data_IF_381821632677
#
_entry.id   IF_381821632677
#
_cell.length_a   1.000
_cell.length_b   1.000
_cell.length_c   1.000
_cell.angle_alpha   90.00
_cell.angle_beta   90.00
_cell.angle_gamma   90.00
#
_symmetry.space_group_name_H-M   'P 1'
#
loop_
_entity.id
_entity.type
_entity.pdbx_description
1 polymer ?
#
# COMPACT_ATOMS: atom_id res chain seq x y z
N UNK A 1 5.06 4.13 -20.63
CA UNK A 1 3.72 4.29 -20.36
C UNK A 1 4.10 4.77 -18.58
N UNK A 2 2.61 5.23 -17.96
CA UNK A 2 2.35 6.12 -17.02
C UNK A 2 2.22 4.92 -16.19
N UNK A 3 2.56 5.03 -14.94
CA UNK A 3 1.85 4.19 -13.84
C UNK A 3 1.27 4.92 -13.10
N UNK A 4 0.24 4.18 -12.27
CA UNK A 4 -0.27 4.93 -10.99
C UNK A 4 -0.31 3.85 -10.17
N UNK A 5 0.68 5.15 -8.99
CA UNK A 5 1.15 3.89 -7.73
C UNK A 5 0.56 3.97 -6.59
N UNK A 6 -0.09 2.94 -6.00
CA UNK A 6 -0.62 2.90 -5.28
C UNK A 6 -0.20 2.18 -3.85
N UNK A 7 -0.27 3.05 -2.56
CA UNK A 7 0.49 2.03 -1.41
C UNK A 7 -0.35 2.14 -0.59
N UNK A 8 -0.35 0.94 -0.05
CA UNK A 8 -1.73 -0.33 0.99
C UNK A 8 -0.69 -0.66 2.16
N UNK A 9 -1.26 0.41 3.56
CA UNK A 9 -0.74 0.09 4.69
C UNK A 9 -1.89 -0.37 5.52
N UNK A 10 -1.81 -0.70 7.00
CA UNK A 10 -2.77 -0.91 7.78
C UNK A 10 -2.32 -1.98 8.50
N UNK A 11 -3.34 -2.26 9.44
CA UNK A 11 -3.23 -2.70 10.91
C UNK A 11 -2.63 -4.05 10.64
N UNK A 12 -2.05 -5.37 11.29
CA UNK A 12 -1.94 -6.16 11.23
C UNK A 12 -3.37 -7.51 11.66
N UNK A 13 -4.32 -6.97 12.26
CA UNK A 13 -5.29 -7.55 12.64
C UNK A 13 -6.80 -6.95 11.16
N UNK A 14 -6.21 -5.96 10.73
CA UNK A 14 -7.11 -5.66 9.76
C UNK A 14 -7.91 -6.73 8.77
N UNK A 15 -9.29 -6.87 9.05
CA UNK A 15 -9.21 -8.26 8.02
C UNK A 15 -11.10 -8.11 7.31
N UNK A 16 -10.80 -6.23 6.96
CA UNK A 16 -12.06 -6.39 6.32
C UNK A 16 -11.96 -6.03 4.87
N UNK A 17 -11.71 -7.33 4.31
CA UNK A 17 -11.43 -8.22 3.27
C UNK A 17 -12.03 -7.22 2.14
N UNK A 18 -13.31 -7.25 2.17
CA UNK A 18 -14.12 -6.75 0.67
C UNK A 18 -14.47 -5.16 0.53
N UNK A 19 -14.15 -4.56 1.96
CA UNK A 19 -13.60 -2.88 2.07
C UNK A 19 -12.37 -2.41 1.19
N UNK A 20 -11.66 -3.37 1.63
CA UNK A 20 -9.91 -3.06 1.08
C UNK A 20 -9.86 -3.19 -0.90
N UNK A 21 -11.04 -4.86 -1.11
CA UNK A 21 -11.03 -4.84 -2.39
C UNK A 21 -12.04 -4.17 -2.95
N UNK A 22 -12.87 -3.49 -2.69
CA UNK A 22 -13.78 -2.40 -3.32
C UNK A 22 -12.80 -0.88 -4.04
N UNK A 23 -11.95 -0.20 -2.73
CA UNK A 23 -11.13 0.64 -2.64
C UNK A 23 -9.96 0.27 -3.65
N UNK A 24 -9.29 -0.83 -3.91
CA UNK A 24 -8.44 -1.05 -4.81
C UNK A 24 -8.60 -1.52 -6.47
N UNK A 25 -10.47 -2.28 -6.25
CA UNK A 25 -11.04 -2.31 -7.65
C UNK A 25 -11.25 -0.81 -8.50
N UNK A 26 -11.79 0.53 -7.35
CA UNK A 26 -11.92 1.50 -8.14
C UNK A 26 -10.64 2.03 -8.46
N UNK A 27 -9.53 2.46 -7.60
CA UNK A 27 -8.07 2.72 -7.98
C UNK A 27 -7.87 2.16 -9.40
N UNK A 28 -7.89 0.55 -9.65
CA UNK A 28 -7.50 0.18 -10.81
C UNK A 28 -8.61 0.61 -12.15
N UNK A 29 -9.85 0.68 -11.85
CA UNK A 29 -10.58 1.15 -13.18
C UNK A 29 -10.14 2.68 -13.51
N UNK A 30 -10.05 3.64 -12.49
CA UNK A 30 -9.25 4.93 -12.37
C UNK A 30 -7.62 4.68 -13.59
N UNK A 31 -7.41 3.89 -12.92
CA UNK A 31 -5.74 3.80 -13.59
C UNK A 31 -6.43 3.62 -15.21
N UNK A 32 -7.31 2.38 -15.41
CA UNK A 32 -7.34 1.78 -16.91
C UNK A 32 -7.48 3.16 -17.36
N UNK A 33 -8.83 3.62 -16.90
CA UNK A 33 -9.35 4.73 -17.67
C UNK A 33 -8.86 5.92 -18.48
N UNK A 34 -7.54 6.10 -17.26
CA UNK A 34 -6.31 6.96 -17.92
C UNK A 34 -5.58 6.68 -18.66
N UNK A 35 -5.62 5.15 -19.18
CA UNK A 35 -4.22 4.35 -19.56
C UNK A 35 -3.17 4.52 -18.96
N UNK A 36 -3.12 4.16 -17.84
CA UNK A 36 -1.61 3.60 -16.61
C UNK A 36 -1.63 2.60 -16.48
N UNK A 37 -0.72 2.07 -16.02
CA UNK A 37 -0.66 0.63 -15.16
C UNK A 37 -0.97 0.71 -13.91
N UNK A 38 -0.97 -0.37 -13.46
CA UNK A 38 -1.58 0.04 -11.60
C UNK A 38 0.00 -0.73 -11.05
N UNK A 39 0.47 -0.05 -10.30
CA UNK A 39 1.54 -0.48 -9.06
C UNK A 39 1.23 -0.38 -7.71
N UNK A 40 1.16 -1.48 -7.28
CA UNK A 40 0.71 -1.94 -5.94
C UNK A 40 2.01 -2.18 -4.88
N UNK A 41 2.34 -1.14 -3.91
CA UNK A 41 3.44 -1.17 -3.01
C UNK A 41 2.76 -1.63 -1.83
N UNK A 42 3.59 -2.23 -0.90
CA UNK A 42 3.16 -2.97 0.35
C UNK A 42 4.71 -3.07 1.31
N UNK A 43 4.37 -3.41 2.14
CA UNK A 43 5.05 -3.65 3.29
C UNK A 43 5.06 -4.95 3.72
N UNK A 44 4.16 -5.82 3.44
CA UNK A 44 4.43 -7.13 3.24
C UNK A 44 4.54 -7.95 5.21
N UNK A 45 3.48 -7.28 5.54
CA UNK A 45 2.89 -7.32 6.93
C UNK A 45 1.96 -8.41 6.68
N UNK A 46 1.24 -9.00 7.95
CA UNK A 46 0.31 -9.35 7.72
C UNK A 46 -0.75 -8.68 8.06
N UNK A 47 -2.08 -9.00 7.97
CA UNK A 47 -3.51 -7.89 7.49
C UNK A 47 -3.73 -7.25 6.63
N UNK A 48 -3.31 -6.04 6.27
CA UNK A 48 -4.25 -4.72 5.21
C UNK A 48 -2.96 -5.40 3.78
N UNK A 49 -1.75 -5.30 4.38
CA UNK A 49 -0.69 -6.18 3.53
C UNK A 49 -1.08 -7.11 2.61
N UNK A 50 -1.45 -8.18 3.55
CA UNK A 50 -1.43 -9.50 2.81
C UNK A 50 -2.65 -9.26 1.77
N UNK A 51 -3.91 -8.43 2.47
CA UNK A 51 -5.13 -8.67 1.95
C UNK A 51 -5.19 -8.02 0.22
N UNK A 52 -4.37 -6.87 0.26
CA UNK A 52 -3.86 -6.19 -0.58
C UNK A 52 -3.38 -6.98 -1.82
N UNK A 53 -2.25 -6.99 -1.42
CA UNK A 53 -1.13 -8.14 -2.22
C UNK A 53 -2.50 -9.78 -2.80
N UNK A 54 -3.10 -9.91 -2.02
CA UNK A 54 -3.83 -11.62 -2.46
C UNK A 54 -5.23 -10.91 -3.60
N UNK A 55 -5.52 -9.62 -3.22
CA UNK A 55 -6.23 -8.58 -4.69
C UNK A 55 -5.50 -8.61 -5.52
N UNK A 56 -3.98 -8.07 -5.27
CA UNK A 56 -3.42 -7.99 -6.89
C UNK A 56 -3.29 -9.46 -7.54
N UNK A 57 -2.95 -10.90 -6.76
CA UNK A 57 -2.82 -11.70 -7.78
C UNK A 57 -4.28 -11.95 -8.33
N UNK A 58 -5.38 -11.84 -7.75
CA UNK A 58 -6.79 -12.09 -8.04
C UNK A 58 -6.97 -11.46 -9.12
N UNK A 59 -6.38 -9.96 -9.51
CA UNK A 59 -6.71 -9.19 -10.61
C UNK A 59 -5.63 -9.44 -11.53
N UNK A 60 -4.75 -10.64 -11.35
CA UNK A 60 -3.35 -10.64 -12.19
C UNK A 60 -2.92 -9.29 -12.70
N UNK A 61 -2.94 -8.44 -11.59
CA UNK A 61 -1.64 -7.01 -11.42
C UNK A 61 -0.58 -7.64 -12.50
N UNK A 62 0.53 -8.20 -11.63
CA UNK A 62 1.92 -8.15 -12.43
C UNK A 62 2.46 -9.07 -13.06
N UNK A 63 0.90 -10.29 -13.55
CA UNK A 63 1.08 -10.95 -14.89
C UNK A 63 0.67 -10.37 -16.06
N UNK A 64 -0.15 -9.00 -15.82
CA UNK A 64 -0.65 -8.34 -16.77
C UNK A 64 -0.04 -7.44 -17.17
N UNK A 65 -0.14 -5.54 -17.02
CA UNK A 65 0.24 -4.51 -17.02
C UNK A 65 0.89 -3.70 -16.17
N UNK A 66 0.81 -4.26 -15.14
CA UNK A 66 1.38 -3.90 -13.36
C UNK A 66 2.82 -4.24 -13.23
N UNK A 67 2.03 -3.99 -11.77
CA UNK A 67 3.26 -4.24 -10.93
C UNK A 67 3.07 -4.12 -9.40
N UNK A 68 3.67 -5.03 -8.61
CA UNK A 68 3.49 -5.21 -6.96
C UNK A 68 5.38 -5.52 -6.67
N UNK A 69 5.28 -4.26 -5.72
CA UNK A 69 6.22 -4.23 -5.23
C UNK A 69 6.30 -4.09 -3.92
N UNK A 70 6.85 -4.85 -3.16
CA UNK A 70 6.98 -5.44 -1.66
C UNK A 70 8.13 -4.83 -0.61
N UNK A 71 7.99 -4.40 0.04
CA UNK A 71 9.02 -3.45 1.02
C UNK A 71 9.14 -4.07 2.87
N UNK A 72 10.21 -5.41 2.54
CA UNK A 72 9.80 -5.75 4.07
C UNK A 72 10.64 -5.38 5.08
N UNK A 73 9.89 -5.00 6.46
CA UNK A 73 11.05 -4.85 7.37
C UNK A 73 11.50 -5.59 8.14
N UNK A 74 13.26 -4.89 8.34
CA UNK A 74 14.58 -6.05 8.57
C UNK A 74 14.50 -5.85 10.23
N UNK A 75 13.53 -6.69 10.81
CA UNK A 75 14.09 -6.61 12.19
C UNK A 75 14.41 -7.53 13.06
N UNK A 76 15.30 -8.19 12.28
CA UNK A 76 17.17 -8.53 12.73
C UNK A 76 17.72 -7.32 13.29
N UNK A 77 17.83 -6.58 11.69
CA UNK A 77 18.88 -6.15 11.94
C UNK A 77 18.32 -4.54 12.64
N UNK A 78 17.20 -4.26 12.49
CA UNK A 78 16.67 -2.48 13.08
C UNK A 78 15.86 -2.73 13.79
N UNK A 79 15.33 -3.65 14.61
CA UNK A 79 14.72 -3.49 15.84
C UNK A 79 12.92 -3.36 15.68
N UNK A 80 13.50 -2.13 16.67
CA UNK A 80 11.71 -1.80 16.74
C UNK A 80 11.72 -0.68 15.94
N UNK A 81 12.81 -0.08 14.97
CA UNK A 81 12.88 1.05 13.95
C UNK A 81 12.92 -0.13 12.69
N UNK A 82 12.74 -1.62 12.59
CA UNK A 82 12.00 -2.09 11.67
C UNK A 82 10.87 -1.40 10.59
N UNK A 83 9.83 -1.16 10.98
CA UNK A 83 8.72 -0.83 10.62
C UNK A 83 8.91 0.80 9.87
N UNK A 84 9.38 1.92 10.77
CA UNK A 84 9.45 3.12 10.51
C UNK A 84 10.66 3.74 9.27
N UNK A 85 11.79 2.71 9.45
CA UNK A 85 12.56 2.68 8.56
C UNK A 85 12.05 2.21 6.77
N UNK A 86 11.33 1.15 6.90
CA UNK A 86 10.89 0.33 5.64
C UNK A 86 9.60 1.18 5.28
N UNK A 87 8.63 2.15 6.04
CA UNK A 87 7.81 2.84 5.86
C UNK A 87 8.31 4.22 4.58
N UNK A 88 9.60 4.51 5.44
CA UNK A 88 9.88 5.37 5.21
C UNK A 88 11.19 5.15 3.28
N UNK A 89 11.22 3.86 3.54
CA UNK A 89 12.09 3.45 2.13
C UNK A 89 10.89 3.71 0.89
N UNK A 90 9.60 3.18 1.40
CA UNK A 90 8.43 3.18 0.45
C UNK A 90 8.38 4.27 0.29
N UNK A 91 8.52 5.29 0.57
CA UNK A 91 7.37 6.54 0.63
C UNK A 91 8.51 6.83 -0.57
N UNK A 92 10.22 7.11 0.25
CA UNK A 92 11.20 7.81 -0.76
C UNK A 92 11.33 7.62 -2.08
N UNK A 93 11.49 5.78 -2.21
CA UNK A 93 11.38 5.19 -2.80
C UNK A 93 10.75 5.24 -4.44
N UNK A 94 9.80 4.96 -4.00
CA UNK A 94 8.32 4.77 -5.12
C UNK A 94 7.79 6.54 -5.28
N UNK A 95 7.50 6.66 -4.33
CA UNK A 95 7.01 8.49 -4.28
C UNK A 95 5.14 7.73 -5.23
N UNK A 96 4.83 7.19 -4.28
CA UNK A 96 3.39 6.70 -4.25
C UNK A 96 2.39 7.82 -4.77
N UNK A 97 1.43 7.69 -5.70
CA UNK A 97 0.34 8.67 -5.97
C UNK A 97 -0.81 9.33 -5.03
N UNK A 98 -0.87 7.60 -3.92
CA UNK A 98 -2.41 7.75 -3.25
C UNK A 98 -1.14 6.66 -2.06
N UNK A 99 -1.75 7.00 -1.24
CA UNK A 99 -1.59 5.89 0.54
C UNK A 99 -3.12 5.43 0.74
N UNK A 100 -3.44 4.22 0.63
CA UNK A 100 -4.72 3.90 1.09
C UNK A 100 -4.22 3.04 2.87
N UNK A 101 -4.90 4.07 3.72
CA UNK A 101 -4.26 3.09 5.11
C UNK A 101 -5.50 2.86 5.82
N UNK A 102 -5.74 1.58 5.82
CA UNK A 102 -6.46 0.92 6.64
C UNK A 102 -6.58 0.78 8.10
N UNK A 103 -7.06 0.63 8.77
CA UNK A 103 -7.33 1.29 10.26
C UNK A 103 -6.25 0.14 10.64
N UNK A 104 -5.77 0.75 11.78
CA UNK A 104 -4.12 0.02 12.39
C UNK A 104 -3.38 0.85 14.05
N UNK A 105 -2.76 0.37 13.96
CA UNK A 105 -1.76 0.95 15.23
C UNK A 105 -0.77 1.95 15.09
N UNK A 106 0.52 2.00 15.41
CA UNK A 106 0.95 2.68 15.66
C UNK A 106 2.13 2.84 13.93
N UNK A 107 2.56 1.91 13.25
CA UNK A 107 3.01 1.69 12.13
C UNK A 107 2.45 2.57 11.00
N UNK A 108 1.10 2.38 10.84
CA UNK A 108 0.20 2.71 9.89
C UNK A 108 -0.04 4.41 10.19
N UNK A 109 0.08 5.04 11.56
CA UNK A 109 0.03 5.91 12.30
C UNK A 109 1.33 6.83 11.42
N UNK A 110 2.41 6.04 11.95
CA UNK A 110 3.75 6.94 11.56
C UNK A 110 3.39 6.86 9.57
N UNK A 111 3.20 5.77 9.06
CA UNK A 111 2.81 5.61 7.62
C UNK A 111 2.49 7.27 7.15
N UNK A 112 0.74 7.12 7.63
CA UNK A 112 -0.09 8.45 7.32
C UNK A 112 0.61 9.63 7.87
N UNK A 113 1.68 9.92 8.68
CA UNK A 113 1.80 11.33 8.74
C UNK A 113 3.23 11.51 7.89
N UNK A 114 3.73 10.37 8.04
CA UNK A 114 4.76 10.86 6.81
C UNK A 114 4.39 11.39 5.36
N UNK A 115 3.40 10.21 4.92
CA UNK A 115 3.18 10.66 3.57
C UNK A 115 2.59 11.76 3.53
N UNK A 116 1.65 12.29 4.45
CA UNK A 116 1.02 13.67 4.11
C UNK A 116 2.18 14.62 4.49
N UNK A 117 2.97 14.46 5.45
CA UNK A 117 4.04 15.68 5.15
C UNK A 117 5.34 15.74 3.96
N UNK A 118 4.92 14.52 3.03
CA UNK A 118 5.68 14.79 1.60
C UNK A 118 4.58 14.71 0.86
N UNK A 119 3.13 15.48 0.82
CA UNK A 119 2.16 15.95 0.13
C UNK A 119 1.43 14.62 -0.60
N UNK A 120 1.92 13.75 -0.15
CA UNK A 120 0.85 12.30 -0.50
C UNK A 120 -0.89 12.20 -0.10
N UNK A 121 -1.20 12.69 -1.25
CA UNK A 121 -2.97 11.61 -0.41
C UNK A 121 -3.19 10.93 -0.08
N UNK A 122 -3.74 10.81 1.17
CA UNK A 122 -3.91 9.25 2.28
C UNK A 122 -5.65 9.36 2.11
N UNK A 123 -5.94 8.13 2.06
CA UNK A 123 -7.61 7.64 2.04
C UNK A 123 -7.28 6.60 3.27
N UNK A 124 -8.29 6.82 4.20
CA UNK A 124 -7.95 6.45 5.59
C UNK A 124 -9.44 5.93 5.61
N UNK A 125 -9.24 4.53 6.01
CA UNK A 125 -10.35 2.94 5.81
C UNK A 125 -10.53 2.73 6.92
N UNK A 126 -11.58 3.51 8.07
CA UNK A 126 -11.87 2.76 9.58
C UNK A 126 -12.35 1.80 9.68
N UNK A 127 -13.11 0.74 8.43
CA UNK A 127 -13.61 -0.43 8.86
C UNK A 127 -13.25 -1.51 7.78
#
# INVERSE_FOLDING_TARGET
>A
MKEFRVLVCGGRDYDNRERLFRVLDQALQAATMAGKSFTLIHGGARGADTIAHAWATMRQIASGWGDVRVYEANWERDKKAAGPIRNKLMLTNEKPHVIVACKGGAGTAHMVKIGREAGVPVLEIDE
#
